data_IF_523505793864
#
_entry.id   IF_523505793864
#
_cell.length_a   1.000
_cell.length_b   1.000
_cell.length_c   1.000
_cell.angle_alpha   90.00
_cell.angle_beta   90.00
_cell.angle_gamma   90.00
#
_symmetry.space_group_name_H-M   'P 1'
#
loop_
_entity.id
_entity.type
_entity.pdbx_description
1 polymer ?
#
# COMPACT_ATOMS: atom_id res chain seq x y z
N UNK A 1 -8.56 20.17 -5.67
CA UNK A 1 -8.29 18.71 -5.88
C UNK A 1 -8.46 17.19 -5.78
N UNK A 2 -9.29 16.55 -6.77
CA UNK A 2 -9.86 15.24 -6.42
C UNK A 2 -8.82 14.51 -6.27
N UNK A 3 -8.80 13.32 -5.61
CA UNK A 3 -8.47 12.01 -6.24
C UNK A 3 -8.28 11.44 -7.40
N UNK A 4 -9.54 11.47 -7.98
CA UNK A 4 -9.95 10.82 -9.17
C UNK A 4 -9.12 11.43 -10.34
N UNK A 5 -9.06 12.74 -10.15
CA UNK A 5 -8.18 13.45 -11.37
C UNK A 5 -7.00 13.30 -10.94
N UNK A 6 -6.52 12.61 -10.48
CA UNK A 6 -4.81 12.29 -9.92
C UNK A 6 -4.62 10.65 -10.97
N UNK A 7 -5.46 10.63 -11.55
CA UNK A 7 -5.25 8.81 -11.74
C UNK A 7 -4.02 8.70 -12.66
N UNK A 8 -3.15 7.74 -12.37
CA UNK A 8 -1.82 7.65 -12.96
C UNK A 8 -0.60 8.78 -12.37
N UNK A 9 -1.10 9.77 -12.09
CA UNK A 9 -0.43 10.61 -11.34
C UNK A 9 0.32 10.55 -9.83
N UNK A 10 -0.47 9.60 -9.34
CA UNK A 10 0.10 9.76 -7.66
C UNK A 10 1.28 9.13 -7.44
N UNK A 11 1.76 9.55 -6.27
CA UNK A 11 3.46 9.26 -5.88
C UNK A 11 3.27 7.60 -5.15
N UNK A 12 4.36 7.04 -5.83
CA UNK A 12 4.41 5.61 -4.98
C UNK A 12 4.33 5.44 -3.69
N UNK A 13 3.53 4.38 -2.97
CA UNK A 13 3.63 4.65 -1.37
C UNK A 13 4.73 4.42 -0.61
N UNK A 14 5.92 4.41 -1.65
CA UNK A 14 7.40 4.44 -0.77
C UNK A 14 8.35 4.89 -1.99
N UNK A 15 9.62 5.31 -1.38
CA UNK A 15 10.82 6.21 -2.06
C UNK A 15 11.20 5.74 -3.15
N UNK A 16 11.15 4.54 -3.15
CA UNK A 16 11.97 3.12 -4.07
C UNK A 16 11.62 1.97 -3.60
N UNK A 17 11.05 0.91 -5.07
CA UNK A 17 10.74 -0.05 -4.54
C UNK A 17 10.47 -0.38 -6.37
N UNK A 18 9.93 -1.89 -6.03
CA UNK A 18 9.63 -3.03 -7.13
C UNK A 18 8.55 -3.49 -6.62
N UNK A 19 7.62 -3.92 -7.79
CA UNK A 19 6.39 -4.20 -7.74
C UNK A 19 6.72 -5.79 -7.74
N UNK A 20 6.70 -6.64 -6.93
CA UNK A 20 6.83 -7.96 -7.22
C UNK A 20 5.53 -8.92 -6.79
N UNK A 21 4.81 -8.24 -6.64
CA UNK A 21 3.38 -8.94 -7.03
C UNK A 21 2.58 -8.15 -7.18
N UNK A 22 1.40 -8.39 -8.62
CA UNK A 22 0.35 -7.50 -8.87
C UNK A 22 -0.81 -7.79 -8.96
N UNK A 23 -1.85 -6.57 -9.19
CA UNK A 23 -3.09 -6.94 -8.73
C UNK A 23 -3.40 -7.72 -9.72
N UNK A 24 -5.25 -8.68 -8.89
CA UNK A 24 -5.45 -9.41 -9.58
C UNK A 24 -5.35 -10.86 -9.67
N UNK A 25 -5.98 -11.75 -10.75
CA UNK A 25 -5.96 -13.01 -10.97
C UNK A 25 -4.59 -13.52 -12.36
N UNK A 26 -3.35 -14.13 -11.11
CA UNK A 26 -2.37 -14.86 -11.79
C UNK A 26 -1.53 -15.38 -11.77
N UNK A 27 -1.05 -16.53 -12.43
CA UNK A 27 -0.37 -17.32 -12.12
C UNK A 27 0.13 -18.13 -10.82
N UNK A 28 0.18 -18.96 -10.14
CA UNK A 28 1.31 -18.94 -9.15
C UNK A 28 2.78 -19.23 -9.82
N UNK A 29 3.58 -18.65 -8.66
CA UNK A 29 4.79 -18.82 -9.18
C UNK A 29 5.64 -20.17 -9.26
N UNK A 30 4.88 -21.21 -8.07
CA UNK A 30 5.55 -22.69 -8.21
C UNK A 30 4.73 -23.18 -8.45
N UNK A 31 3.70 -23.26 -8.13
CA UNK A 31 2.50 -24.06 -8.47
C UNK A 31 1.99 -24.09 -9.73
N UNK A 32 2.05 -24.74 -10.75
CA UNK A 32 1.91 -25.01 -12.18
C UNK A 32 0.20 -25.18 -12.22
N UNK A 33 -0.69 -24.69 -12.68
CA UNK A 33 -2.28 -24.70 -12.85
C UNK A 33 -3.14 -24.09 -11.80
N UNK A 34 -1.93 -23.44 -10.81
CA UNK A 34 -2.88 -22.65 -9.77
C UNK A 34 -2.77 -21.51 -9.91
N UNK A 35 -4.07 -20.77 -9.26
CA UNK A 35 -3.79 -19.13 -9.37
C UNK A 35 -3.74 -18.40 -8.23
N UNK A 36 -3.32 -16.99 -8.47
CA UNK A 36 -3.26 -16.32 -6.98
C UNK A 36 -4.32 -15.12 -7.32
N UNK A 37 -4.86 -14.91 -6.40
CA UNK A 37 -5.98 -13.78 -6.76
C UNK A 37 -5.74 -12.81 -5.90
N UNK A 38 -5.10 -11.60 -6.17
CA UNK A 38 -4.41 -10.48 -5.08
C UNK A 38 -5.37 -9.58 -5.00
N UNK A 39 -5.87 -8.76 -3.98
CA UNK A 39 -6.47 -7.64 -3.91
C UNK A 39 -6.16 -6.52 -4.06
N UNK A 40 -4.44 -6.44 -4.29
CA UNK A 40 -3.75 -5.30 -4.08
C UNK A 40 -2.25 -5.76 -5.08
N UNK A 41 -1.02 -4.95 -4.39
CA UNK A 41 0.22 -5.28 -4.81
C UNK A 41 1.42 -4.91 -3.71
N UNK A 42 2.09 -6.01 -3.65
CA UNK A 42 3.44 -5.94 -3.40
C UNK A 42 4.13 -5.57 -3.44
N UNK A 43 5.15 -4.69 -2.90
CA UNK A 43 5.70 -3.55 -3.67
C UNK A 43 7.33 -3.65 -2.01
N UNK A 44 8.33 -4.45 -2.87
CA UNK A 44 10.14 -4.58 -2.62
C UNK A 44 10.59 -3.66 -2.45
N UNK A 45 11.12 -3.49 -0.93
CA UNK A 45 11.53 -2.08 -0.96
C UNK A 45 12.81 -2.24 0.28
N UNK A 46 13.77 -1.47 0.56
CA UNK A 46 14.71 -0.90 1.26
C UNK A 46 14.42 -1.34 2.95
N UNK A 47 15.34 -1.82 3.49
CA UNK A 47 15.03 -2.08 4.74
C UNK A 47 15.03 -0.91 5.46
N UNK A 48 14.03 -0.57 6.55
CA UNK A 48 13.94 1.20 7.44
C UNK A 48 13.14 2.08 6.23
N UNK A 49 12.90 1.11 5.14
CA UNK A 49 11.60 2.45 4.35
C UNK A 49 10.27 2.74 4.86
N UNK A 50 9.93 3.98 4.68
CA UNK A 50 8.62 4.59 5.43
C UNK A 50 7.63 4.20 4.47
N UNK A 51 6.29 4.10 4.80
CA UNK A 51 4.69 3.54 3.46
C UNK A 51 4.55 5.45 3.60
N UNK A 52 4.36 5.75 2.75
CA UNK A 52 4.04 7.48 2.10
C UNK A 52 2.84 7.70 1.95
N UNK A 53 2.05 8.12 2.51
CA UNK A 53 0.62 8.60 1.88
C UNK A 53 0.84 9.27 0.17
N UNK A 54 -0.03 8.41 -0.25
CA UNK A 54 -0.26 8.85 -2.05
C UNK A 54 -0.75 9.73 -2.25
N UNK A 55 -1.49 10.55 -1.68
CA UNK A 55 -2.40 11.80 -1.45
C UNK A 55 -3.13 12.45 -0.28
N UNK A 56 -3.38 13.37 -0.21
CA UNK A 56 -3.85 14.03 0.87
C UNK A 56 -5.27 13.83 1.04
N UNK A 57 -5.51 13.13 2.63
CA UNK A 57 -6.93 12.71 3.00
C UNK A 57 -7.12 12.81 4.41
N UNK A 58 -7.72 11.58 5.62
CA UNK A 58 -7.22 11.76 6.63
C UNK A 58 -7.35 10.25 6.95
N UNK A 59 -6.72 10.22 8.31
CA UNK A 59 -6.78 8.74 8.75
C UNK A 59 -8.00 7.81 9.39
N UNK A 60 -8.71 6.97 8.41
CA UNK A 60 -9.55 6.23 8.34
C UNK A 60 -9.83 5.36 9.49
N UNK A 61 -8.50 4.67 9.64
CA UNK A 61 -8.66 3.61 10.61
C UNK A 61 -6.92 2.72 10.65
N UNK A 62 -6.67 2.28 12.05
CA UNK A 62 -5.12 2.01 12.14
C UNK A 62 -5.39 0.82 12.59
N UNK A 63 -5.43 -0.12 11.92
CA UNK A 63 -5.47 -1.78 12.21
C UNK A 63 -3.82 -2.59 12.87
N UNK A 64 -4.46 -3.78 13.99
CA UNK A 64 -3.50 -4.04 14.30
C UNK A 64 -3.63 -5.54 13.70
N UNK A 65 -2.76 -6.44 13.57
CA UNK A 65 -3.17 -7.57 12.54
C UNK A 65 -2.37 -8.86 13.31
N UNK A 66 -2.56 -9.85 12.55
CA UNK A 66 -1.29 -11.37 13.32
C UNK A 66 0.29 -10.96 13.67
N UNK A 67 0.51 -11.21 14.00
CA UNK A 67 1.96 -10.77 14.53
C UNK A 67 2.43 -9.37 14.76
N UNK A 68 1.42 -8.80 15.51
CA UNK A 68 1.82 -7.31 15.77
C UNK A 68 1.88 -6.19 14.86
N UNK A 69 2.03 -6.97 13.31
CA UNK A 69 1.60 -6.06 12.07
C UNK A 69 0.44 -4.89 12.05
N UNK A 70 0.92 -3.84 11.42
CA UNK A 70 -0.29 -2.64 11.26
C UNK A 70 -0.35 -2.33 10.29
N UNK A 71 -1.79 -1.67 10.17
CA UNK A 71 -2.14 -1.42 9.04
C UNK A 71 -2.78 0.20 8.85
N UNK A 72 -2.49 0.76 8.25
CA UNK A 72 -2.84 2.50 7.90
C UNK A 72 -3.55 2.51 6.62
N UNK A 73 -5.11 2.82 6.61
CA UNK A 73 -6.35 3.29 5.73
C UNK A 73 -6.47 4.62 5.86
N UNK A 74 -6.76 5.06 4.93
CA UNK A 74 -6.67 6.95 4.60
C UNK A 74 -7.87 6.90 4.05
N UNK A 75 -8.51 7.95 3.78
CA UNK A 75 -10.06 7.91 2.93
C UNK A 75 -9.67 9.27 2.35
N UNK A 76 -9.71 9.15 0.88
CA UNK A 76 -9.72 10.19 0.28
C UNK A 76 -11.37 10.41 -0.66
N UNK A 77 -11.74 11.02 -0.10
CA UNK A 77 -13.59 11.00 -0.47
C UNK A 77 -13.99 10.21 -0.62
N UNK A 78 -14.45 9.09 -1.48
CA UNK A 78 -14.92 7.71 -1.99
C UNK A 78 -13.64 6.58 -2.23
N UNK A 79 -12.97 6.90 -1.93
CA UNK A 79 -11.36 6.06 -2.24
C UNK A 79 -10.36 5.92 -1.52
N UNK A 80 -10.34 4.97 -0.99
CA UNK A 80 -9.53 4.51 0.24
C UNK A 80 -7.99 3.68 0.30
N UNK A 81 -6.91 4.71 0.76
CA UNK A 81 -5.43 3.82 0.19
C UNK A 81 -5.38 2.79 1.33
N UNK A 82 -5.04 1.99 1.41
CA UNK A 82 -4.83 0.68 2.81
C UNK A 82 -3.06 0.42 2.20
N UNK A 83 -2.24 0.39 3.65
CA UNK A 83 -0.77 0.14 3.89
C UNK A 83 -0.73 -0.40 4.69
N UNK A 84 -0.92 -2.20 4.31
CA UNK A 84 -0.53 -3.32 5.11
C UNK A 84 1.06 -3.57 5.33
N UNK A 85 1.60 -4.46 6.66
CA UNK A 85 2.89 -4.66 6.64
C UNK A 85 3.25 -3.75 7.43
N UNK A 86 3.10 -2.81 8.09
CA UNK A 86 4.05 -2.22 8.79
C UNK A 86 4.55 -2.40 10.52
N UNK A 87 5.59 -2.56 10.53
CA UNK A 87 6.52 -2.57 11.72
C UNK A 87 5.48 -1.71 13.31
N UNK A 88 5.65 -0.09 12.62
CA UNK A 88 4.93 0.46 13.70
C UNK A 88 4.13 1.90 12.86
N UNK A 89 3.52 2.96 13.56
CA UNK A 89 2.81 3.48 12.89
C UNK A 89 3.12 4.98 13.60
N UNK A 90 2.97 6.14 13.12
CA UNK A 90 3.69 7.31 13.27
C UNK A 90 2.39 8.70 13.22
N UNK A 91 1.19 8.24 13.09
CA UNK A 91 0.19 8.72 12.81
C UNK A 91 -1.15 8.26 13.65
N UNK A 92 -2.34 8.76 14.13
CA UNK A 92 -3.52 8.58 14.60
C UNK A 92 -4.92 8.63 13.77
N UNK A 93 -5.80 8.09 14.29
CA UNK A 93 -7.21 7.94 13.83
C UNK A 93 -7.74 9.31 13.63
N UNK A 94 -8.07 9.57 12.59
CA UNK A 94 -8.59 11.09 12.58
C UNK A 94 -7.98 12.65 11.42
N UNK A 95 -6.49 11.78 12.11
CA UNK A 95 -5.33 12.79 11.68
C UNK A 95 -5.29 13.26 10.34
N UNK A 96 -5.32 14.22 9.87
CA UNK A 96 -5.12 14.87 8.48
C UNK A 96 -3.60 14.75 8.21
N UNK A 97 -3.68 14.22 6.70
CA UNK A 97 -2.53 13.68 6.29
C UNK A 97 -2.12 14.01 4.79
N UNK A 98 -1.08 14.86 4.75
CA UNK A 98 -0.51 15.20 3.56
C UNK A 98 0.10 14.43 2.36
N UNK A 99 0.11 14.62 1.01
CA UNK A 99 0.66 13.25 -0.21
C UNK A 99 1.77 13.57 0.68
N UNK A 100 2.80 12.40 0.60
CA UNK A 100 4.31 12.18 0.88
C UNK A 100 4.50 12.02 2.06
N UNK A 101 3.49 12.41 3.25
CA UNK A 101 3.81 12.37 4.73
C UNK A 101 4.14 10.59 5.00
N UNK A 102 5.01 10.56 5.86
CA UNK A 102 5.21 9.35 6.20
C UNK A 102 4.27 8.71 7.20
N UNK A 103 3.84 7.38 7.07
CA UNK A 103 2.71 6.69 7.45
C UNK A 103 3.18 6.11 8.97
N UNK A 104 4.15 5.12 8.35
CA UNK A 104 4.71 4.22 9.33
C UNK A 104 6.50 3.18 8.93
N UNK A 105 6.54 2.70 9.51
CA UNK A 105 7.83 2.06 8.81
C UNK A 105 7.21 0.55 8.40
N UNK A 106 7.42 0.49 7.42
CA UNK A 106 7.71 -1.15 6.79
C UNK A 106 8.38 -2.18 7.45
N UNK A 107 7.56 -3.27 7.52
CA UNK A 107 8.07 -4.60 8.40
C UNK A 107 9.22 -5.39 7.41
N UNK A 108 10.22 -5.64 8.46
CA UNK A 108 11.31 -6.12 7.49
C UNK A 108 10.97 -7.73 8.29
N UNK A 109 10.86 -9.08 7.29
CA UNK A 109 11.30 -10.10 7.98
C UNK A 109 12.29 -10.35 8.63
N UNK A 110 12.49 -11.27 9.68
CA UNK A 110 13.58 -11.72 10.55
C UNK A 110 14.30 -12.56 9.62
N UNK A 111 13.56 -13.56 8.63
CA UNK A 111 14.14 -14.66 8.64
C UNK A 111 15.00 -14.55 7.13
N UNK A 112 13.89 -13.99 6.30
CA UNK A 112 14.33 -14.02 4.50
C UNK A 112 15.25 -12.34 4.68
N UNK A 113 14.77 -11.38 5.67
CA UNK A 113 15.40 -10.10 5.19
C UNK A 113 14.43 -9.27 4.43
N UNK A 114 13.51 -9.62 4.12
CA UNK A 114 12.93 -8.64 3.14
C UNK A 114 12.32 -8.14 3.34
N UNK A 115 11.98 -6.60 2.84
CA UNK A 115 10.96 -5.41 3.59
C UNK A 115 9.67 -5.75 2.20
N UNK A 116 8.79 -5.51 2.55
CA UNK A 116 7.80 -5.31 1.22
C UNK A 116 6.81 -4.72 2.11
N UNK A 117 5.98 -3.39 1.65
CA UNK A 117 4.70 -3.21 1.64
C UNK A 117 3.72 -3.54 0.60
N UNK A 118 2.53 -4.25 1.67
CA UNK A 118 1.15 -4.56 0.97
C UNK A 118 0.46 -2.95 0.45
N UNK A 119 -0.13 -2.95 -0.54
CA UNK A 119 -0.69 -1.98 -0.97
C UNK A 119 -2.41 -2.57 -1.48
N UNK A 120 -3.10 -1.50 -1.59
CA UNK A 120 -4.17 -2.09 -1.69
C UNK A 120 -5.48 -0.67 -1.85
N UNK A 121 -5.87 -0.23 -2.99
CA UNK A 121 -6.49 0.74 -3.14
C UNK A 121 -7.96 0.39 -3.17
N UNK A 122 -9.33 1.05 -2.94
CA UNK A 122 -10.22 0.96 -3.40
C UNK A 122 -11.26 2.22 -3.66
N UNK A 123 -12.28 2.08 -4.58
CA UNK A 123 -12.92 2.87 -4.63
C UNK A 123 -14.49 2.56 -3.64
N UNK A 124 -14.86 2.93 -2.78
CA UNK A 124 -15.77 2.50 -2.07
C UNK A 124 -15.57 1.20 -1.17
N UNK A 125 -16.51 0.08 -2.04
CA UNK A 125 -16.49 -1.68 -1.38
C UNK A 125 -15.05 -1.76 -2.78
N UNK A 126 -15.12 -1.71 -4.15
CA UNK A 126 -14.45 -2.13 -4.88
C UNK A 126 -12.93 -1.60 -4.70
N UNK A 127 -12.32 -2.94 -5.00
CA UNK A 127 -10.66 -3.47 -5.05
C UNK A 127 -10.41 -2.54 -6.47
N UNK A 128 -9.36 -1.86 -6.56
CA UNK A 128 -8.58 -1.16 -7.96
C UNK A 128 -7.15 -1.79 -8.25
N UNK A 129 -6.67 -1.70 -9.19
CA UNK A 129 -5.40 -1.69 -9.72
C UNK A 129 -4.92 -0.77 -9.38
N UNK A 130 -3.93 -0.84 -7.78
CA UNK A 130 -2.98 0.49 -7.67
C UNK A 130 -2.03 1.07 -9.04
N UNK A 131 -1.72 -0.09 -10.28
CA UNK A 131 -0.68 0.32 -10.86
C UNK A 131 -1.20 1.49 -11.62
N UNK A 132 -2.70 1.27 -11.97
CA UNK A 132 -3.37 2.35 -12.97
C UNK A 132 -3.04 3.44 -12.17
N UNK A 133 -2.96 3.78 -10.88
CA UNK A 133 -3.05 5.13 -10.18
C UNK A 133 -1.93 5.86 -9.69
N UNK A 134 -0.83 5.29 -9.62
CA UNK A 134 0.44 5.59 -9.12
C UNK A 134 1.15 5.76 -10.56
N UNK A 135 2.37 6.57 -10.81
CA UNK A 135 3.00 6.85 -11.11
C UNK A 135 3.52 5.56 -11.97
N UNK A 136 4.31 6.14 -13.97
CA UNK A 136 4.64 4.89 -14.19
C UNK A 136 5.83 4.80 -13.89
N UNK A 137 6.73 3.68 -13.30
CA UNK A 137 8.11 3.70 -13.45
C UNK A 137 9.01 3.41 -14.87
N UNK A 138 9.60 3.82 -15.66
CA UNK A 138 10.53 3.08 -16.94
C UNK A 138 11.26 2.62 -16.50
#
# INVERSE_FOLDING_TARGET
VRFEQNKGKLPWPVESGLIIRRFGKQPHPVYSGNFINSTGIHIATKKGSNANAIFNGEILAIQTQSEGKKSVLIRHGNYISIYNNLESVYVNDGQKIKTGQPLGKIFTDRITGKTKLIFVLSKNTTRLNPTSWILKVN
#
